data_IF_006351347928
#
_entry.id   IF_006351347928
#
_cell.length_a   1.000
_cell.length_b   1.000
_cell.length_c   1.000
_cell.angle_alpha   90.00
_cell.angle_beta   90.00
_cell.angle_gamma   90.00
#
_symmetry.space_group_name_H-M   'P 1'
#
loop_
_entity.id
_entity.type
_entity.pdbx_description
1 polymer ?
#
# COMPACT_ATOMS: atom_id res chain seq x y z
N UNK A 1 -15.21 9.17 -15.66
CA UNK A 1 -13.76 8.10 -15.95
C UNK A 1 -13.85 6.94 -14.68
N UNK A 2 -13.71 5.94 -15.08
CA UNK A 2 -13.89 4.72 -14.29
C UNK A 2 -13.05 4.38 -12.99
N UNK A 3 -11.67 5.36 -13.41
CA UNK A 3 -10.87 5.61 -12.23
C UNK A 3 -11.13 5.71 -10.97
N UNK A 4 -12.06 6.79 -10.94
CA UNK A 4 -12.96 7.64 -10.26
C UNK A 4 -13.82 6.59 -8.93
N UNK A 5 -14.10 5.83 -9.86
CA UNK A 5 -15.49 4.70 -9.29
C UNK A 5 -14.23 3.50 -9.25
N UNK A 6 -13.18 3.37 -8.65
CA UNK A 6 -12.23 2.47 -8.47
C UNK A 6 -12.30 1.15 -9.48
N UNK A 7 -12.72 1.31 -10.42
CA UNK A 7 -13.45 -0.20 -11.33
C UNK A 7 -12.37 0.34 -12.69
N UNK A 8 -11.36 0.50 -13.00
CA UNK A 8 -11.00 0.68 -13.80
C UNK A 8 -8.90 0.56 -13.71
N UNK A 9 -8.44 0.24 -14.49
CA UNK A 9 -6.78 -0.24 -14.51
C UNK A 9 -6.05 0.67 -15.52
N UNK A 10 -4.62 1.01 -15.75
CA UNK A 10 -3.77 1.59 -16.51
C UNK A 10 -2.91 0.67 -16.85
N UNK A 11 -2.73 -0.50 -17.52
CA UNK A 11 -2.09 -1.86 -17.19
C UNK A 11 -0.41 -1.62 -18.28
N UNK A 12 0.65 -1.59 -18.07
CA UNK A 12 1.69 -1.34 -18.88
C UNK A 12 1.74 -2.79 -19.67
N UNK A 13 2.36 -2.61 -21.07
CA UNK A 13 2.19 -3.74 -21.65
C UNK A 13 3.90 -4.06 -22.31
N UNK A 14 4.44 -3.00 -21.32
CA UNK A 14 6.00 -3.53 -21.80
C UNK A 14 6.48 -5.29 -21.26
N UNK A 15 5.75 -5.61 -20.85
CA UNK A 15 6.37 -7.66 -20.37
C UNK A 15 5.24 -8.14 -20.94
N UNK A 16 3.87 -7.84 -21.72
CA UNK A 16 2.63 -8.21 -21.82
C UNK A 16 2.35 -8.17 -23.94
N UNK A 17 1.79 -9.22 -23.73
CA UNK A 17 1.38 -9.89 -25.21
C UNK A 17 -0.14 -9.22 -25.52
N UNK A 18 -0.60 -7.77 -25.89
CA UNK A 18 -1.77 -7.32 -25.70
C UNK A 18 -2.96 -8.32 -26.00
N UNK A 19 -2.79 -8.72 -27.15
CA UNK A 19 -3.96 -9.45 -27.53
C UNK A 19 -3.89 -10.82 -26.57
N UNK A 20 -3.26 -11.51 -26.21
CA UNK A 20 -3.46 -12.71 -24.86
C UNK A 20 -3.74 -12.11 -23.39
N UNK A 21 -3.46 -10.68 -23.35
CA UNK A 21 -3.52 -9.62 -22.22
C UNK A 21 -5.31 -9.24 -22.21
N UNK A 22 -5.50 -9.11 -23.18
CA UNK A 22 -7.35 -8.15 -23.27
C UNK A 22 -8.02 -9.84 -23.42
N UNK A 23 -7.66 -11.23 -23.52
CA UNK A 23 -8.34 -12.18 -23.91
C UNK A 23 -8.72 -12.61 -22.48
N UNK A 24 -7.38 -12.18 -21.86
CA UNK A 24 -7.97 -13.39 -20.56
C UNK A 24 -8.09 -12.25 -19.11
N UNK A 25 -8.43 -10.49 -19.58
CA UNK A 25 -9.16 -9.82 -19.24
C UNK A 25 -10.41 -9.85 -19.39
N UNK A 26 -10.62 -10.07 -21.00
CA UNK A 26 -12.15 -10.47 -20.56
C UNK A 26 -12.53 -11.81 -20.07
N UNK A 27 -11.87 -13.02 -20.54
CA UNK A 27 -12.21 -13.87 -19.55
C UNK A 27 -12.77 -13.68 -17.92
N UNK A 28 -12.07 -12.71 -17.38
CA UNK A 28 -12.44 -12.60 -15.82
C UNK A 28 -13.28 -11.65 -15.47
N UNK A 29 -13.87 -11.20 -17.15
CA UNK A 29 -14.74 -9.96 -16.78
C UNK A 29 -14.55 -8.87 -16.71
N UNK A 30 -13.61 -7.85 -17.18
CA UNK A 30 -13.43 -6.65 -18.13
C UNK A 30 -14.08 -6.20 -19.26
N UNK A 31 -14.67 -5.42 -19.47
CA UNK A 31 -15.78 -4.89 -20.21
C UNK A 31 -15.25 -3.92 -21.57
N UNK A 32 -14.50 -2.51 -20.35
CA UNK A 32 -14.07 -1.89 -21.58
C UNK A 32 -12.98 -2.03 -21.51
N UNK A 33 -12.26 -1.10 -22.80
CA UNK A 33 -11.30 -1.50 -23.19
C UNK A 33 -10.43 -0.11 -24.06
N UNK A 34 -9.11 0.44 -23.40
CA UNK A 34 -8.61 1.63 -24.24
C UNK A 34 -7.17 1.17 -24.59
N UNK A 35 -6.92 1.68 -25.81
CA UNK A 35 -5.85 1.03 -26.75
C UNK A 35 -4.94 1.85 -26.78
N UNK A 36 -3.48 2.25 -26.35
CA UNK A 36 -2.83 3.22 -26.37
C UNK A 36 -1.36 2.34 -26.76
N UNK A 37 -0.74 1.92 -27.77
CA UNK A 37 0.30 0.98 -28.38
C UNK A 37 1.45 2.69 -28.31
N UNK A 38 1.51 3.78 -28.83
CA UNK A 38 2.24 4.81 -28.74
C UNK A 38 2.93 5.35 -27.10
N UNK A 39 2.21 4.54 -26.18
CA UNK A 39 1.93 5.19 -25.08
C UNK A 39 2.61 3.81 -24.23
N UNK A 40 2.67 2.76 -24.64
CA UNK A 40 2.68 1.30 -24.01
C UNK A 40 2.11 0.43 -22.99
N UNK A 41 -0.04 1.04 -23.02
CA UNK A 41 -0.46 0.76 -22.02
C UNK A 41 -1.55 0.44 -22.21
N UNK A 42 -2.53 -0.56 -21.91
CA UNK A 42 -4.09 -0.79 -21.95
C UNK A 42 -4.82 -0.54 -20.67
N UNK A 43 -5.76 -0.19 -21.02
CA UNK A 43 -7.12 0.55 -20.24
C UNK A 43 -7.74 -0.66 -20.13
N UNK A 44 -8.38 -1.05 -18.91
CA UNK A 44 -9.36 -1.94 -18.43
C UNK A 44 -10.48 -1.66 -17.58
N UNK A 45 -11.85 -1.65 -17.79
CA UNK A 45 -12.47 -1.22 -16.52
C UNK A 45 -13.83 -2.30 -16.60
N UNK A 46 -14.88 -1.94 -15.70
CA UNK A 46 -16.14 -2.77 -15.61
C UNK A 46 -17.29 -2.77 -16.02
N UNK A 47 -17.25 -1.23 -16.81
CA UNK A 47 -18.58 -0.54 -17.10
C UNK A 47 -18.84 -1.13 -18.31
N UNK A 48 -19.84 -0.67 -18.80
CA UNK A 48 -20.32 -0.60 -20.71
C UNK A 48 -19.03 -1.55 -21.25
N UNK A 49 -19.80 -2.31 -21.91
CA UNK A 49 -18.75 -2.99 -23.17
C UNK A 49 -18.89 -1.89 -24.28
N UNK A 50 -17.72 -1.62 -24.78
CA UNK A 50 -16.79 -0.66 -25.33
C UNK A 50 -15.37 -0.41 -25.62
N UNK A 51 -14.72 -0.45 -27.08
CA UNK A 51 -13.87 -0.62 -27.28
C UNK A 51 -13.17 1.27 -27.80
N UNK A 52 -11.62 1.73 -27.30
CA UNK A 52 -11.63 2.75 -28.15
C UNK A 52 -10.13 3.39 -27.98
N UNK A 53 -9.40 3.79 -29.26
CA UNK A 53 -8.21 4.15 -29.13
C UNK A 53 -7.65 3.30 -30.40
N UNK A 54 -6.28 2.91 -30.33
CA UNK A 54 -5.52 2.53 -31.57
C UNK A 54 -5.13 0.89 -31.49
N UNK A 55 -5.51 -0.08 -32.17
CA UNK A 55 -5.44 -1.50 -32.04
C UNK A 55 -4.01 -1.81 -31.60
N UNK A 56 -3.73 -2.86 -31.29
CA UNK A 56 -2.03 -2.88 -31.18
C UNK A 56 -1.81 -3.83 -32.58
N UNK A 57 -0.87 -3.79 -32.71
CA UNK A 57 0.01 -4.27 -34.03
C UNK A 57 0.72 -5.41 -33.80
N UNK A 58 0.63 -6.40 -34.36
CA UNK A 58 1.33 -8.27 -34.19
C UNK A 58 3.12 -7.52 -33.78
N UNK A 59 3.28 -6.52 -33.94
CA UNK A 59 5.02 -6.11 -34.45
C UNK A 59 5.17 -5.53 -33.04
N UNK A 60 4.19 -5.40 -32.08
CA UNK A 60 3.88 -4.21 -30.87
C UNK A 60 3.71 -4.97 -29.55
N UNK A 61 3.67 -6.17 -29.74
CA UNK A 61 3.81 -7.63 -29.27
C UNK A 61 5.57 -7.97 -28.24
N UNK A 62 5.67 -7.06 -27.42
CA UNK A 62 6.67 -7.11 -26.76
C UNK A 62 6.60 -8.70 -26.13
N UNK A 63 7.92 -9.55 -26.05
CA UNK A 63 7.89 -10.59 -25.54
C UNK A 63 7.81 -11.10 -23.57
N UNK A 64 7.27 -11.22 -23.38
CA UNK A 64 7.08 -11.38 -21.42
C UNK A 64 8.83 -11.62 -21.18
N UNK A 65 8.90 -10.18 -20.60
CA UNK A 65 10.51 -10.26 -20.38
C UNK A 65 9.92 -10.71 -18.67
N UNK A 66 11.54 -11.58 -19.27
CA UNK A 66 11.84 -12.88 -17.56
C UNK A 66 11.81 -11.50 -16.40
N UNK A 67 10.90 -11.84 -15.38
CA UNK A 67 11.16 -10.70 -14.24
C UNK A 67 12.45 -11.15 -13.90
N UNK A 68 13.55 -10.24 -14.01
CA UNK A 68 14.85 -10.06 -12.91
C UNK A 68 14.10 -10.55 -11.41
N UNK A 69 14.45 -11.27 -11.11
CA UNK A 69 14.38 -11.66 -9.73
C UNK A 69 14.65 -10.63 -8.79
N UNK A 70 13.95 -10.16 -8.21
CA UNK A 70 14.34 -8.71 -7.33
C UNK A 70 15.36 -9.17 -6.67
N UNK A 71 16.65 -7.95 -6.68
CA UNK A 71 18.37 -8.76 -6.70
C UNK A 71 18.31 -9.30 -5.06
N UNK A 72 18.37 -10.14 -5.14
CA UNK A 72 17.65 -10.87 -3.35
C UNK A 72 18.93 -9.88 -2.69
N UNK A 73 17.80 -8.83 -1.71
CA UNK A 73 18.43 -7.72 -0.86
C UNK A 73 18.67 -8.74 0.07
N UNK A 74 19.92 -8.74 0.44
CA UNK A 74 20.66 -9.65 1.66
C UNK A 74 20.17 -8.54 2.41
N UNK A 75 19.45 -9.29 3.47
CA UNK A 75 18.78 -8.67 4.60
C UNK A 75 19.50 -8.09 5.53
N UNK A 76 21.14 -8.59 5.39
CA UNK A 76 21.69 -7.20 6.40
C UNK A 76 22.13 -5.70 5.45
N UNK A 77 21.99 -6.01 4.07
CA UNK A 77 21.88 -4.35 3.45
C UNK A 77 20.31 -3.79 3.64
N UNK A 78 19.33 -4.74 4.18
CA UNK A 78 18.13 -3.87 4.28
C UNK A 78 18.01 -2.88 5.59
N UNK A 79 17.49 -1.30 5.04
CA UNK A 79 17.78 -0.50 5.81
C UNK A 79 16.93 -1.11 7.33
N UNK A 80 15.68 -1.49 7.09
CA UNK A 80 14.92 -2.22 8.51
C UNK A 80 15.43 -2.99 9.17
N UNK A 81 16.23 -3.63 8.41
CA UNK A 81 16.52 -4.92 9.46
C UNK A 81 17.98 -4.44 9.60
N UNK A 82 18.63 -3.67 9.15
CA UNK A 82 19.70 -2.32 9.76
C UNK A 82 19.42 -2.01 11.27
N UNK A 83 18.34 -1.90 11.28
CA UNK A 83 17.67 -0.80 12.47
C UNK A 83 17.04 -2.21 13.20
N UNK A 84 17.07 -3.25 13.12
CA UNK A 84 16.60 -4.53 13.69
C UNK A 84 18.18 -5.00 14.39
N UNK A 85 18.96 -4.95 13.47
CA UNK A 85 20.37 -5.99 13.77
C UNK A 85 21.24 -4.63 14.78
N UNK A 86 20.97 -3.37 14.94
CA UNK A 86 21.49 -2.53 15.97
C UNK A 86 21.02 -2.83 17.03
N UNK A 87 19.53 -3.29 17.16
CA UNK A 87 18.64 -3.64 18.08
C UNK A 87 19.65 -5.02 18.51
N UNK A 88 19.90 -5.68 18.00
CA UNK A 88 20.67 -7.53 18.33
C UNK A 88 22.23 -7.53 18.54
N UNK A 89 22.51 -6.47 17.69
CA UNK A 89 24.11 -6.54 18.40
C UNK A 89 24.69 -5.96 19.33
N UNK A 90 23.66 -5.51 20.18
CA UNK A 90 24.44 -5.41 21.42
C UNK A 90 24.73 -6.15 22.40
N UNK A 91 24.33 -7.45 22.11
CA UNK A 91 24.58 -8.71 22.98
C UNK A 91 25.60 -9.22 23.35
N UNK A 92 26.70 -9.14 22.73
CA UNK A 92 28.10 -9.78 23.07
C UNK A 92 29.29 -8.78 23.34
N UNK A 93 29.58 -8.76 24.50
CA UNK A 93 30.54 -8.31 25.20
C UNK A 93 30.30 -7.91 26.29
N UNK A 94 31.70 -7.83 27.37
CA UNK A 94 31.28 -7.51 29.17
C UNK A 94 30.77 -5.64 29.00
N UNK A 95 31.16 -4.75 28.26
CA UNK A 95 30.93 -3.83 27.74
C UNK A 95 29.58 -3.64 27.33
N UNK A 96 29.40 -4.12 26.20
CA UNK A 96 27.87 -4.02 25.80
C UNK A 96 26.66 -3.91 26.47
N UNK A 97 27.12 -4.86 27.65
CA UNK A 97 25.78 -5.16 28.81
C UNK A 97 25.96 -3.80 29.97
N UNK A 98 27.20 -3.42 30.06
CA UNK A 98 27.13 -2.09 30.44
C UNK A 98 26.45 -0.57 29.89
N UNK A 99 26.66 -0.96 28.04
CA UNK A 99 25.82 0.01 27.58
C UNK A 99 25.03 -0.12 26.82
N UNK A 100 24.15 -1.63 27.43
CA UNK A 100 22.31 -1.37 27.57
C UNK A 100 22.04 -1.58 28.28
N UNK A 101 22.71 -1.53 29.36
CA UNK A 101 22.32 -1.03 30.86
C UNK A 101 22.27 0.66 30.69
N UNK A 102 23.18 1.31 30.33
CA UNK A 102 23.17 2.56 30.42
C UNK A 102 21.68 3.09 29.32
N UNK A 103 21.86 2.73 28.20
CA UNK A 103 20.58 2.87 27.44
C UNK A 103 19.61 2.63 27.84
N UNK A 104 18.93 1.43 28.70
CA UNK A 104 17.42 0.73 29.52
C UNK A 104 17.34 2.12 30.67
N UNK A 105 18.89 2.24 31.05
CA UNK A 105 18.75 3.35 32.38
C UNK A 105 17.80 4.49 31.88
N UNK A 106 18.58 5.61 31.17
CA UNK A 106 18.48 6.70 30.14
C UNK A 106 16.98 6.29 29.50
N UNK A 107 16.46 5.31 28.85
CA UNK A 107 15.04 5.51 28.53
C UNK A 107 14.25 5.17 29.95
N UNK A 108 14.75 4.37 30.69
CA UNK A 108 13.41 4.02 32.19
C UNK A 108 13.22 5.71 32.46
N UNK A 109 14.46 6.53 32.73
CA UNK A 109 14.30 7.93 32.69
C UNK A 109 13.13 8.75 32.17
N UNK A 110 13.23 8.77 30.72
CA UNK A 110 12.52 9.47 29.95
C UNK A 110 10.86 8.89 29.95
N UNK A 111 10.85 7.34 29.74
CA UNK A 111 9.53 7.02 30.76
C UNK A 111 8.99 7.40 31.65
N UNK A 112 9.36 7.44 32.97
CA UNK A 112 9.23 7.67 33.93
C UNK A 112 8.71 8.95 34.34
N UNK A 113 9.12 9.82 33.03
CA UNK A 113 8.82 11.43 33.38
C UNK A 113 7.20 11.30 32.46
N UNK A 114 6.86 10.22 31.82
CA UNK A 114 5.42 10.30 31.31
C UNK A 114 4.41 9.93 31.64
N UNK A 115 5.37 8.00 32.68
CA UNK A 115 4.08 7.48 33.07
C UNK A 115 3.22 7.87 34.55
N UNK A 116 3.23 9.00 34.86
CA UNK A 116 2.11 9.79 35.47
C UNK A 116 1.00 10.04 34.14
N UNK A 117 1.13 10.29 33.00
CA UNK A 117 0.21 10.99 31.99
C UNK A 117 0.10 9.79 31.18
N UNK A 118 0.66 8.28 31.31
CA UNK A 118 -0.08 7.32 30.69
C UNK A 118 -1.61 6.90 30.81
N UNK A 119 -2.01 6.88 31.91
CA UNK A 119 -3.48 6.68 32.37
C UNK A 119 -4.16 7.37 31.67
N UNK A 120 -4.20 9.19 31.80
CA UNK A 120 -4.94 10.30 31.35
C UNK A 120 -4.66 10.04 29.82
N UNK A 121 -3.68 10.11 29.74
CA UNK A 121 -3.19 9.75 27.82
C UNK A 121 -4.44 8.55 27.36
N UNK A 122 -3.91 7.89 27.44
CA UNK A 122 -5.03 6.21 27.38
C UNK A 122 -6.31 6.75 27.13
N UNK A 123 -6.82 7.26 28.71
CA UNK A 123 -8.42 7.77 28.49
C UNK A 123 -9.12 8.67 27.57
N UNK A 124 -8.00 9.69 27.26
CA UNK A 124 -8.27 10.71 26.09
C UNK A 124 -7.95 10.47 24.70
N UNK A 125 -7.32 9.46 24.59
CA UNK A 125 -7.22 8.62 23.21
C UNK A 125 -8.52 7.90 23.05
N UNK A 126 -8.81 6.79 23.81
CA UNK A 126 -9.98 6.18 23.96
C UNK A 126 -11.53 7.37 23.82
N UNK A 127 -11.46 7.82 24.36
CA UNK A 127 -12.72 9.08 24.23
C UNK A 127 -12.68 9.78 22.95
N UNK A 128 -11.33 10.25 22.37
CA UNK A 128 -11.26 10.77 20.91
C UNK A 128 -12.19 9.58 19.93
N UNK A 129 -11.47 8.54 20.02
CA UNK A 129 -11.90 7.59 18.98
C UNK A 129 -13.10 6.89 18.98
N UNK A 130 -13.44 6.93 20.67
CA UNK A 130 -14.93 6.59 20.65
C UNK A 130 -16.05 7.94 20.34
N UNK A 131 -15.75 8.99 20.55
CA UNK A 131 -16.35 10.58 19.88
C UNK A 131 -16.50 10.55 18.43
N UNK A 132 -15.05 10.21 17.54
CA UNK A 132 -15.02 10.34 16.48
C UNK A 132 -16.07 9.05 15.61
N UNK A 133 -16.19 8.10 16.41
CA UNK A 133 -17.47 6.61 15.77
C UNK A 133 -18.65 7.19 16.16
N UNK A 134 -18.62 7.96 17.18
CA UNK A 134 -20.06 8.37 17.54
C UNK A 134 -20.42 9.75 16.28
N UNK A 135 -19.39 9.92 16.03
CA UNK A 135 -19.75 11.58 15.15
C UNK A 135 -19.87 10.87 13.46
N UNK A 136 -19.28 9.53 13.57
CA UNK A 136 -19.60 9.15 12.00
C UNK A 136 -20.66 8.12 11.90
N UNK A 137 -21.04 7.95 13.09
CA UNK A 137 -22.17 7.10 12.74
C UNK A 137 -23.64 8.54 12.55
N UNK A 138 -23.26 9.53 13.55
CA UNK A 138 -24.40 10.36 13.54
C UNK A 138 -24.34 11.42 12.26
N UNK A 139 -23.32 11.70 11.34
CA UNK A 139 -23.24 12.32 10.27
C UNK A 139 -23.59 11.03 8.81
N UNK A 140 -23.70 9.63 9.18
CA UNK A 140 -24.39 8.44 8.32
C UNK A 140 -25.65 8.64 8.36
N UNK A 141 -26.40 8.53 9.99
CA UNK A 141 -27.45 9.02 9.63
C UNK A 141 -28.65 10.17 9.71
N UNK A 142 -27.49 11.04 9.55
CA UNK A 142 -28.30 12.55 9.18
C UNK A 142 -28.12 12.60 7.34
N UNK A 143 -27.40 12.11 7.10
CA UNK A 143 -27.35 12.00 5.49
C UNK A 143 -28.65 10.92 4.96
N UNK A 144 -28.94 10.02 5.72
CA UNK A 144 -29.93 9.46 5.67
C UNK A 144 -31.06 9.65 5.31
N UNK A 145 -31.57 10.56 6.96
CA UNK A 145 -32.53 11.41 7.57
C UNK A 145 -32.89 12.98 5.78
N UNK A 146 -32.16 13.35 5.49
CA UNK A 146 -31.61 14.77 4.60
C UNK A 146 -31.53 14.37 3.14
N UNK A 147 -31.69 12.99 2.68
CA UNK A 147 -31.57 12.94 1.36
C UNK A 147 -30.21 13.02 0.70
N UNK A 148 -29.17 13.06 1.45
CA UNK A 148 -28.05 13.17 0.52
C UNK A 148 -27.49 11.75 0.31
N UNK A 149 -27.93 11.86 -0.90
CA UNK A 149 -27.05 10.02 -1.16
C UNK A 149 -25.79 10.10 -1.53
#
# INVERSE_FOLDING_TARGET
>A
SKHMEGTAFDISMTNHEPHTFEREARAVGFKGFGYYPRSGFMHVDLGPERSWGEPWLAADSAPFSTERPPARERLAESRTMTGAGTAGAATVGAGAAEVAQEAVTEAQGQLQAIAPYLDSMRWVLIALALGGVALAVYARLDDWKTGRR
#
